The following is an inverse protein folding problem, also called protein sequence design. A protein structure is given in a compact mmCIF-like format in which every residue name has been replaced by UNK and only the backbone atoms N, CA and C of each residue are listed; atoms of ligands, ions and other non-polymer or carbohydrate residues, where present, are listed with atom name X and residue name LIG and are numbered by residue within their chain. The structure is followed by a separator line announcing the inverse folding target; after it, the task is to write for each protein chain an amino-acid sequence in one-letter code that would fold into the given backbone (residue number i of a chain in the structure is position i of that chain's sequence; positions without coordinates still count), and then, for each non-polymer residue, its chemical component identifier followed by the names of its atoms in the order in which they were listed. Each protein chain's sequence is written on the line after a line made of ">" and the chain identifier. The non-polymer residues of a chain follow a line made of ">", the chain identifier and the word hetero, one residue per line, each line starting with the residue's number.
data_IF_730966008952
#
_entry.id   IF_730966008952
#
_cell.length_a   1.000
_cell.length_b   1.000
_cell.length_c   1.000
_cell.angle_alpha   90.00
_cell.angle_beta   90.00
_cell.angle_gamma   90.00
#
_symmetry.space_group_name_H-M   'P 1'
#
loop_
_entity.id
_entity.type
_entity.pdbx_description
1 polymer ?
#
# COMPACT_ATOMS: atom_id res chain seq x y z
N UNK A 1 1.99 13.13 16.55
CA UNK A 1 0.39 13.10 16.25
C UNK A 1 -0.18 12.19 14.92
N UNK A 2 -1.13 11.36 15.02
CA UNK A 2 -1.61 10.59 13.96
C UNK A 2 -2.30 10.84 13.31
N UNK A 3 -2.35 11.59 12.09
CA UNK A 3 -2.81 12.38 11.25
C UNK A 3 -3.92 10.72 10.46
N UNK A 4 -2.94 9.63 10.28
CA UNK A 4 -3.53 8.66 9.64
C UNK A 4 -4.11 7.09 10.36
N UNK A 5 -4.19 7.54 11.56
CA UNK A 5 -4.72 6.62 12.73
C UNK A 5 -5.61 5.62 11.94
N UNK A 6 -5.99 4.46 11.79
CA UNK A 6 -6.79 3.88 11.48
C UNK A 6 -7.42 3.88 9.97
N UNK A 7 -6.52 4.65 9.09
CA UNK A 7 -6.19 4.52 7.61
C UNK A 7 -5.37 3.29 7.72
N UNK A 8 -5.77 3.26 5.81
CA UNK A 8 -4.59 2.09 5.47
C UNK A 8 -4.28 2.75 3.78
N UNK A 9 -2.76 2.32 3.97
CA UNK A 9 -1.82 2.61 3.04
C UNK A 9 -1.58 1.37 2.24
N UNK A 10 -1.33 1.74 0.68
CA UNK A 10 -0.77 0.30 -0.14
C UNK A 10 -0.18 0.99 -0.65
N UNK A 11 1.58 0.57 -0.84
CA UNK A 11 2.31 1.63 -1.01
C UNK A 11 3.28 0.13 -2.38
N UNK A 12 2.90 0.30 -3.38
CA UNK A 12 4.17 -0.55 -4.27
C UNK A 12 5.25 -0.18 -4.05
N UNK A 13 6.42 -1.26 -4.29
CA UNK A 13 7.79 -1.13 -4.90
C UNK A 13 7.96 -1.17 -3.17
N UNK A 14 7.50 -1.34 -2.30
CA UNK A 14 7.68 -0.93 -0.32
C UNK A 14 9.23 -1.67 0.14
N UNK A 15 9.47 -2.33 -0.35
CA UNK A 15 10.36 -3.27 0.18
C UNK A 15 11.74 -2.56 0.45
N UNK A 16 12.22 -1.87 -0.33
CA UNK A 16 13.80 -1.00 -0.23
C UNK A 16 13.14 0.20 -0.83
N UNK A 17 14.52 1.01 -0.75
CA UNK A 17 14.37 2.32 -1.19
C UNK A 17 13.51 3.68 -0.61
N UNK A 18 13.03 4.20 -1.95
CA UNK A 18 12.19 5.29 -1.56
C UNK A 18 10.60 4.61 -1.38
N UNK A 19 10.04 3.32 -1.35
CA UNK A 19 9.27 3.14 -1.38
C UNK A 19 8.70 2.63 0.07
N UNK A 20 9.82 1.97 0.60
CA UNK A 20 10.23 1.48 2.21
C UNK A 20 10.22 2.76 2.83
N UNK A 21 10.69 4.02 2.61
CA UNK A 21 10.94 4.99 3.52
C UNK A 21 9.68 5.43 3.52
N UNK A 22 8.86 5.44 2.29
CA UNK A 22 7.42 6.33 2.19
C UNK A 22 6.32 5.24 3.48
N UNK A 23 6.45 4.09 3.54
CA UNK A 23 5.68 3.04 3.50
C UNK A 23 5.98 3.12 5.49
N UNK A 24 7.43 3.50 5.81
CA UNK A 24 7.71 3.96 7.66
C UNK A 24 6.82 5.46 7.80
N UNK A 25 7.27 6.43 6.62
CA UNK A 25 6.82 7.34 7.30
C UNK A 25 5.27 7.26 6.97
N UNK A 26 4.30 7.18 6.68
CA UNK A 26 2.81 6.70 6.87
C UNK A 26 2.53 5.88 8.06
N UNK A 27 3.58 4.81 7.90
CA UNK A 27 3.73 4.24 9.42
C UNK A 27 3.43 5.54 11.02
N UNK A 28 4.34 5.89 10.86
CA UNK A 28 4.59 6.61 11.59
C UNK A 28 3.55 7.73 11.80
N UNK A 29 2.41 8.29 10.88
CA UNK A 29 1.26 8.88 10.88
C UNK A 29 -0.13 7.87 11.45
N UNK A 30 0.32 6.62 11.64
CA UNK A 30 -0.41 5.71 12.35
C UNK A 30 -1.02 5.06 10.88
N UNK A 31 -0.83 4.99 9.84
CA UNK A 31 -1.37 4.38 8.82
C UNK A 31 -0.79 2.60 9.04
N UNK A 32 -1.83 1.66 8.64
CA UNK A 32 -2.10 0.33 8.16
C UNK A 32 -1.11 -0.03 6.64
N UNK A 33 -0.19 -0.48 6.72
CA UNK A 33 0.35 -0.97 5.51
C UNK A 33 0.12 -1.77 4.78
N UNK A 34 0.02 -2.23 3.52
CA UNK A 34 -0.56 -3.31 2.67
C UNK A 34 1.61 -3.00 1.45
N UNK A 35 2.07 -3.84 2.22
CA UNK A 35 3.82 -3.82 1.33
C UNK A 35 3.49 -4.40 0.05
N UNK A 36 4.20 -4.42 -0.87
CA UNK A 36 4.35 -4.77 -2.31
C UNK A 36 5.62 -4.58 -3.05
N UNK A 37 6.41 -5.29 -3.73
CA UNK A 37 7.35 -5.43 -3.96
C UNK A 37 8.06 -7.13 -3.51
N UNK A 38 9.62 -6.59 -4.22
CA UNK A 38 10.01 -8.23 -4.58
C UNK A 38 11.38 -7.95 -3.23
N UNK A 39 11.89 -9.52 -3.38
CA UNK A 39 13.38 -9.37 -2.56
C UNK A 39 13.01 -9.97 -1.33
N UNK A 40 13.98 -9.21 -0.18
CA UNK A 40 13.70 -9.54 1.13
C UNK A 40 12.14 -8.53 1.70
N UNK A 41 11.51 -9.21 2.23
CA UNK A 41 10.20 -8.68 3.10
C UNK A 41 10.56 -8.70 4.32
N UNK A 42 11.00 -9.48 5.28
CA UNK A 42 10.79 -9.57 6.43
C UNK A 42 11.64 -8.57 7.29
N UNK A 43 12.82 -8.25 6.87
CA UNK A 43 13.33 -7.11 7.42
C UNK A 43 12.90 -5.93 7.20
N UNK A 44 12.04 -5.63 6.21
CA UNK A 44 11.43 -4.11 5.68
C UNK A 44 9.83 -4.47 6.75
N UNK A 45 9.19 -5.14 6.38
CA UNK A 45 8.33 -5.24 7.23
C UNK A 45 8.49 -5.32 8.67
N UNK A 46 9.20 -5.47 9.46
CA UNK A 46 9.96 -5.27 11.05
C UNK A 46 9.97 -3.98 10.93
N UNK A 47 10.42 -3.15 10.51
CA UNK A 47 10.83 -1.70 10.81
C UNK A 47 9.67 -0.94 10.30
N UNK A 48 8.55 -1.65 9.78
CA UNK A 48 7.34 -0.60 10.09
C UNK A 48 6.46 -1.65 10.72
N UNK A 49 6.38 -2.80 11.14
CA UNK A 49 5.44 -3.15 12.29
C UNK A 49 5.95 -2.47 13.44
N UNK A 50 7.79 -2.20 13.28
CA UNK A 50 7.88 -1.78 14.85
C UNK A 50 7.13 -0.22 15.26
N UNK A 51 6.55 0.35 14.15
CA UNK A 51 5.28 1.44 15.19
C UNK A 51 4.36 0.80 15.35
N UNK A 52 4.01 -0.15 15.41
CA UNK A 52 2.68 -0.30 16.18
C UNK A 52 1.63 -0.03 15.23
N UNK A 53 1.73 -0.61 13.91
CA UNK A 53 0.24 -0.50 12.72
C UNK A 53 0.53 -1.88 12.16
N UNK A 54 -0.16 -2.14 11.92
CA UNK A 54 -0.73 -3.66 11.09
C UNK A 54 0.32 -3.75 9.45
N UNK A 55 0.86 -4.43 9.21
CA UNK A 55 1.11 -4.88 7.77
C UNK A 55 0.92 -5.93 7.04
N UNK A 56 0.77 -5.89 6.11
CA UNK A 56 0.07 -6.92 5.47
C UNK A 56 1.03 -6.78 3.69
N UNK A 57 1.50 -8.20 3.08
CA UNK A 57 2.38 -7.90 1.89
C UNK A 57 1.30 -8.90 1.05
N UNK A 58 1.77 -8.25 -0.20
CA UNK A 58 1.16 -8.79 -1.40
C UNK A 58 1.89 -8.56 -2.44
N UNK A 59 2.74 -9.88 -2.97
CA UNK A 59 3.43 -9.79 -4.27
C UNK A 59 2.98 -9.29 -5.36
N UNK A 60 2.05 -8.71 -5.45
CA UNK A 60 1.37 -8.99 -7.17
C UNK A 60 2.62 -8.20 -7.81
N UNK A 61 2.63 -8.31 -9.16
CA UNK A 61 3.33 -8.17 -10.21
C UNK A 61 2.71 -7.10 -11.15
N UNK A 62 3.12 -5.67 -10.67
CA UNK A 62 2.67 -4.63 -11.19
C UNK A 62 2.58 -4.28 -12.38
N UNK A 63 3.00 -4.98 -13.93
CA UNK A 63 2.92 -5.35 -15.29
C UNK A 63 1.70 -6.27 -15.35
N UNK A 64 1.07 -6.67 -14.34
CA UNK A 64 -0.09 -7.61 -14.52
C UNK A 64 -1.53 -7.37 -14.40
N UNK A 65 -2.18 -6.54 -14.58
CA UNK A 65 -3.63 -6.10 -14.24
C UNK A 65 -4.55 -6.95 -13.12
N UNK A 66 -4.21 -8.03 -13.57
CA UNK A 66 -5.59 -9.33 -13.24
C UNK A 66 -4.70 -9.41 -11.32
N UNK A 67 -3.06 -9.10 -11.34
CA UNK A 67 -2.60 -9.63 -10.21
C UNK A 67 -2.48 -8.12 -9.31
N UNK A 68 -2.96 -7.12 -10.13
CA UNK A 68 -2.82 -5.45 -9.48
C UNK A 68 -4.47 -5.83 -8.62
N UNK A 69 -5.29 -5.91 -9.26
CA UNK A 69 -6.88 -6.29 -8.94
C UNK A 69 -6.78 -7.25 -7.73
N UNK A 70 -6.11 -8.13 -7.83
CA UNK A 70 -5.92 -9.45 -6.58
C UNK A 70 -5.72 -8.91 -5.02
N UNK A 71 -4.44 -7.53 -5.29
CA UNK A 71 -3.56 -6.79 -4.36
C UNK A 71 -4.92 -5.91 -3.98
N UNK A 72 -5.73 -5.26 -4.50
CA UNK A 72 -6.75 -3.98 -4.21
C UNK A 72 -7.49 -5.11 -3.58
N UNK A 73 -8.15 -6.14 -4.03
CA UNK A 73 -9.16 -6.75 -3.30
C UNK A 73 -8.38 -7.43 -1.85
N UNK A 74 -7.22 -8.09 -1.87
CA UNK A 74 -6.48 -8.48 -0.42
C UNK A 74 -7.09 -7.43 0.15
N UNK A 75 -6.40 -6.23 0.06
CA UNK A 75 -5.95 -4.81 0.78
C UNK A 75 -7.50 -4.64 1.02
N UNK A 76 -8.76 -4.51 1.03
CA UNK A 76 -10.18 -4.40 0.87
C UNK A 76 -10.40 -5.72 2.17
N UNK A 77 -10.19 -7.07 1.93
CA UNK A 77 -10.50 -7.46 2.44
C UNK A 77 -9.84 -7.64 4.04
N UNK A 78 -8.99 -7.25 3.79
CA UNK A 78 -7.86 -7.60 5.20
C UNK A 78 -7.87 -6.26 5.89
N UNK A 79 -8.02 -4.80 5.62
CA UNK A 79 -8.46 -3.65 6.62
C UNK A 79 -9.48 -2.75 5.96
N UNK A 80 -10.18 -3.38 5.24
CA UNK A 80 -11.76 -3.00 4.84
C UNK A 80 -11.70 -1.85 3.90
N UNK A 81 -10.21 -1.57 3.36
CA UNK A 81 -10.37 -0.50 1.94
C UNK A 81 -9.11 -0.29 2.04
N UNK A 82 -8.43 0.99 0.78
CA UNK A 82 -7.23 1.25 0.62
C UNK A 82 -7.91 3.04 1.07
N UNK A 83 -7.42 3.60 1.85
CA UNK A 83 -7.73 5.49 1.70
C UNK A 83 -5.95 5.96 0.98
N UNK A 84 -5.06 5.38 1.14
CA UNK A 84 -4.08 6.02 0.44
C UNK A 84 -3.06 4.83 -0.31
N UNK A 85 -3.08 5.54 -1.82
CA UNK A 85 -2.36 4.29 -2.89
C UNK A 85 -1.21 5.44 -3.20
N UNK A 86 -0.09 4.77 -3.13
CA UNK A 86 1.32 5.47 -3.15
C UNK A 86 1.88 4.27 -4.47
N UNK A 87 1.93 4.45 -5.55
CA UNK A 87 2.45 3.98 -7.13
C UNK A 87 3.50 4.24 -7.01
N UNK A 88 4.82 3.51 -6.61
CA UNK A 88 6.54 3.95 -6.35
C UNK A 88 6.94 2.91 -7.31
N UNK A 89 6.12 1.85 -7.85
CA UNK A 89 7.03 0.92 -9.09
C UNK A 89 7.02 1.38 -9.95
N UNK A 90 7.24 2.63 -10.12
CA UNK A 90 7.54 2.99 -12.03
C UNK A 90 6.79 2.79 -12.90
N UNK A 91 5.93 1.91 -12.75
CA UNK A 91 4.82 1.83 -14.11
C UNK A 91 3.65 1.91 -14.22
N UNK A 92 3.27 2.64 -15.31
CA UNK A 92 1.91 3.79 -15.32
C UNK A 92 0.97 2.19 -15.06
N UNK A 93 0.35 2.54 -14.16
CA UNK A 93 -1.01 2.24 -13.82
C UNK A 93 -2.09 2.72 -13.86
N UNK A 94 -2.91 2.65 -14.63
CA UNK A 94 -4.27 3.08 -14.24
C UNK A 94 -5.71 2.25 -13.70
N UNK A 95 -5.63 2.42 -12.29
CA UNK A 95 -6.15 1.50 -11.48
C UNK A 95 -7.57 1.34 -11.65
N UNK A 96 -8.32 0.91 -11.78
CA UNK A 96 -9.94 0.58 -12.02
C UNK A 96 -10.57 0.90 -10.77
N UNK A 97 -10.06 1.86 -10.08
CA UNK A 97 -10.04 2.40 -8.75
C UNK A 97 -12.39 1.95 -8.93
N UNK A 98 -12.52 2.70 -9.88
CA UNK A 98 -14.13 3.20 -9.74
C UNK A 98 -14.89 2.05 -10.13
N UNK A 99 -13.87 0.45 -10.24
CA UNK A 99 -15.11 -0.50 -10.71
C UNK A 99 -14.60 -1.65 -9.19
N UNK A 100 -14.52 -0.64 -8.16
CA UNK A 100 -14.42 -1.35 -6.95
C UNK A 100 -15.87 -0.50 -6.23
N UNK A 101 -16.42 -1.50 -4.90
CA UNK A 101 -17.62 -0.80 -4.27
C UNK A 101 -17.06 0.31 -3.62
N UNK A 102 -17.72 1.36 -4.09
CA UNK A 102 -17.49 2.90 -3.04
C UNK A 102 -17.56 2.60 -1.53
N UNK A 103 -18.75 1.88 -1.56
CA UNK A 103 -19.01 1.73 0.23
C UNK A 103 -17.55 1.37 1.04
N UNK A 104 -17.13 0.71 -0.02
CA UNK A 104 -15.61 0.36 0.83
C UNK A 104 -14.14 1.45 1.22
N UNK A 105 -14.72 2.42 0.24
CA UNK A 105 -13.74 4.03 0.39
C UNK A 105 -14.13 5.03 0.73
N UNK A 106 -13.29 5.52 1.92
CA UNK A 106 -14.06 6.38 2.18
C UNK A 106 -13.11 7.76 1.31
N UNK A 107 -12.12 7.55 1.29
CA UNK A 107 -11.75 8.46 0.64
C UNK A 107 -10.06 7.67 -0.54
N UNK A 108 -9.70 8.09 -1.62
CA UNK A 108 -8.33 7.31 -1.91
C UNK A 108 -7.50 8.57 -2.15
N UNK A 109 -6.34 8.66 -1.43
CA UNK A 109 -5.54 9.42 -2.59
C UNK A 109 -4.53 8.70 -2.77
N UNK A 110 -4.36 8.77 -4.67
CA UNK A 110 -3.32 8.48 -4.82
C UNK A 110 -2.20 9.08 -5.81
N UNK A 111 -0.63 9.03 -5.34
CA UNK A 111 0.00 9.67 -5.21
C UNK A 111 1.25 8.52 -6.47
N UNK A 112 1.33 9.32 -7.13
CA UNK A 112 2.04 8.52 -8.71
C UNK A 112 3.34 8.90 -8.52
N UNK A 113 4.83 8.27 -8.21
CA UNK A 113 5.92 8.65 -8.03
C UNK A 113 6.55 7.99 -9.01
N UNK A 114 7.48 8.91 -10.41
CA UNK A 114 8.25 8.35 -10.96
C UNK A 114 9.43 8.32 -10.33
N UNK A 115 10.30 7.37 -10.60
CA UNK A 115 11.48 6.89 -10.38
C UNK A 115 12.73 6.76 -11.16
#
# INVERSE_FOLDING_TARGET
>A
MSMLKGKTALVTGSTSGIGLGIAIELAKQGAHIVMNGFGDVDGPRKQIEAYGVKVEYHGADMSKPAEIEDMMRFAADKFGGVDVLVNNAGIQYVAPIQDFPTERWDAIIAINLSS
#
